data_IF_367977316157
#
_entry.id   IF_367977316157
#
_cell.length_a   1.000
_cell.length_b   1.000
_cell.length_c   1.000
_cell.angle_alpha   90.00
_cell.angle_beta   90.00
_cell.angle_gamma   90.00
#
_symmetry.space_group_name_H-M   'P 1'
#
loop_
_entity.id
_entity.type
_entity.pdbx_description
1 polymer ?
#
# COMPACT_ATOMS: atom_id res chain seq x y z
N UNK A 1 -1.62 -24.97 8.49
CA UNK A 1 -2.22 -26.57 8.40
C UNK A 1 -3.26 -27.12 7.64
N UNK A 2 -4.25 -26.38 7.18
CA UNK A 2 -5.25 -26.54 6.43
C UNK A 2 -4.19 -26.37 5.02
N UNK A 3 -4.15 -25.23 4.64
CA UNK A 3 -3.27 -24.77 2.84
C UNK A 3 -2.68 -25.41 2.48
N UNK A 4 -1.69 -26.63 3.33
CA UNK A 4 -0.70 -27.15 3.28
C UNK A 4 -1.93 -28.13 2.53
N UNK A 5 -2.35 -29.22 3.40
CA UNK A 5 -2.99 -30.15 2.35
C UNK A 5 -4.07 -30.23 1.75
N UNK A 6 -4.44 -29.05 1.17
CA UNK A 6 -5.07 -28.79 -0.52
C UNK A 6 -4.04 -28.49 -1.40
N UNK A 7 -3.13 -28.03 -0.92
CA UNK A 7 -1.61 -27.83 -2.08
C UNK A 7 -1.02 -29.11 -2.24
N UNK A 8 -0.66 -30.11 -1.41
CA UNK A 8 0.19 -31.68 -1.23
C UNK A 8 -0.79 -32.49 -2.01
N UNK A 9 -2.56 -31.91 -1.98
CA UNK A 9 -3.29 -33.25 -3.13
C UNK A 9 -3.14 -32.72 -4.03
N UNK A 10 -2.92 -31.77 -4.95
CA UNK A 10 -2.65 -31.36 -6.08
C UNK A 10 -1.14 -32.22 -6.89
N UNK A 11 -1.18 -32.97 -7.99
CA UNK A 11 -0.49 -33.43 -8.60
C UNK A 11 1.20 -32.70 -8.98
N UNK A 12 0.94 -31.62 -9.30
CA UNK A 12 1.48 -30.23 -10.19
C UNK A 12 2.55 -29.45 -8.98
N UNK A 13 1.87 -29.38 -7.81
CA UNK A 13 2.27 -28.80 -6.79
C UNK A 13 2.77 -29.32 -5.46
N UNK A 14 4.61 -29.27 -5.05
CA UNK A 14 4.84 -29.61 -4.00
C UNK A 14 5.39 -28.85 -2.77
N UNK A 15 4.96 -28.79 -1.48
CA UNK A 15 4.98 -27.99 -0.42
C UNK A 15 6.57 -28.19 0.16
N UNK A 16 7.71 -27.86 -0.22
CA UNK A 16 9.01 -27.69 0.08
C UNK A 16 9.19 -27.24 1.55
N UNK A 17 8.30 -26.24 2.11
CA UNK A 17 8.86 -25.81 3.32
C UNK A 17 7.73 -25.01 4.03
N UNK A 18 7.60 -24.59 5.16
CA UNK A 18 6.98 -23.95 6.14
C UNK A 18 7.46 -23.05 7.03
N UNK A 19 6.92 -21.54 7.34
CA UNK A 19 7.70 -20.90 8.12
C UNK A 19 5.88 -20.15 9.08
N UNK A 20 6.30 -19.91 10.17
CA UNK A 20 5.73 -19.21 11.27
C UNK A 20 5.68 -17.36 11.45
N UNK A 21 6.66 -16.96 10.75
CA UNK A 21 7.12 -16.10 10.78
C UNK A 21 7.68 -15.10 9.56
N UNK A 22 8.30 -14.16 9.60
CA UNK A 22 8.96 -13.69 8.56
C UNK A 22 10.33 -13.96 8.31
N UNK A 23 10.75 -13.87 9.49
CA UNK A 23 12.47 -14.20 9.41
C UNK A 23 12.26 -15.86 9.14
N UNK A 24 11.96 -16.96 9.60
CA UNK A 24 11.49 -18.08 9.19
C UNK A 24 10.99 -18.37 8.10
N UNK A 25 10.16 -17.58 6.84
CA UNK A 25 10.40 -17.70 5.42
C UNK A 25 11.14 -17.03 4.70
N UNK A 26 12.16 -16.57 5.31
CA UNK A 26 13.40 -16.13 4.50
C UNK A 26 13.94 -17.08 4.02
N UNK A 27 14.70 -17.80 5.36
CA UNK A 27 15.58 -19.26 5.59
C UNK A 27 15.04 -19.79 4.89
N UNK A 28 13.90 -20.45 5.19
CA UNK A 28 12.96 -21.20 4.51
C UNK A 28 13.31 -21.44 2.60
N UNK A 29 13.26 -20.06 2.27
CA UNK A 29 13.16 -19.66 0.76
C UNK A 29 14.91 -19.76 0.70
N UNK A 30 15.78 -19.15 1.23
CA UNK A 30 16.90 -19.99 0.60
C UNK A 30 17.55 -20.95 0.46
N UNK A 31 16.66 -22.07 1.86
CA UNK A 31 17.29 -23.38 1.85
C UNK A 31 16.23 -24.23 0.51
N UNK A 32 15.46 -23.95 0.40
CA UNK A 32 14.01 -24.40 -0.48
C UNK A 32 14.36 -24.10 -2.10
N UNK A 33 14.83 -22.81 -2.24
CA UNK A 33 14.41 -22.15 -3.08
C UNK A 33 12.98 -22.34 -4.13
N UNK A 34 11.97 -22.27 -3.29
CA UNK A 34 10.22 -22.15 -3.85
C UNK A 34 10.08 -21.15 -5.12
N UNK A 35 9.35 -22.15 -6.00
CA UNK A 35 8.67 -20.90 -7.25
C UNK A 35 7.85 -20.23 -6.71
N UNK A 36 7.17 -20.36 -5.62
CA UNK A 36 5.91 -19.70 -5.01
C UNK A 36 6.13 -19.94 -3.81
N UNK A 37 5.95 -18.77 -3.04
CA UNK A 37 5.65 -18.12 -1.47
C UNK A 37 4.39 -17.85 -1.45
N UNK A 38 3.55 -18.88 -0.46
CA UNK A 38 2.38 -18.13 -0.10
C UNK A 38 2.54 -17.59 1.23
N UNK A 39 2.47 -16.33 1.33
CA UNK A 39 2.41 -15.14 2.55
C UNK A 39 1.46 -14.98 2.70
N UNK A 40 1.69 -14.96 4.51
CA UNK A 40 0.36 -14.51 5.33
C UNK A 40 0.63 -12.89 5.52
N UNK A 41 -0.58 -12.31 5.48
CA UNK A 41 0.03 -10.86 6.02
C UNK A 41 0.65 -10.58 7.14
N UNK A 42 -0.69 -11.49 8.17
CA UNK A 42 -0.69 -10.97 9.66
C UNK A 42 0.13 -12.36 10.03
N UNK A 43 1.64 -11.96 10.76
CA UNK A 43 2.47 -12.52 10.95
C UNK A 43 3.10 -12.33 12.56
N UNK A 44 3.15 -12.99 13.25
CA UNK A 44 4.16 -12.48 14.15
C UNK A 44 5.66 -11.57 14.36
N UNK A 45 5.63 -10.79 14.89
CA UNK A 45 7.04 -9.76 14.93
C UNK A 45 7.22 -8.96 13.34
N UNK A 46 7.11 -9.30 12.53
CA UNK A 46 6.97 -8.60 11.31
C UNK A 46 5.70 -9.14 10.39
N UNK A 47 5.23 -8.02 9.41
CA UNK A 47 4.36 -8.12 8.70
C UNK A 47 4.50 -9.00 7.56
N UNK A 48 3.82 -9.82 6.80
CA UNK A 48 4.27 -10.50 5.84
C UNK A 48 4.42 -9.35 4.15
N UNK A 49 3.89 -8.59 4.32
CA UNK A 49 4.57 -7.68 3.10
C UNK A 49 5.64 -6.93 3.49
N UNK A 50 5.83 -6.74 4.62
CA UNK A 50 7.19 -6.02 4.87
C UNK A 50 8.24 -7.18 5.03
N UNK A 51 8.18 -8.45 5.29
CA UNK A 51 9.25 -9.66 4.43
C UNK A 51 9.47 -10.09 2.49
N UNK A 52 8.05 -9.16 2.38
CA UNK A 52 8.46 -9.79 0.78
C UNK A 52 9.59 -9.44 0.28
N UNK A 53 10.04 -8.07 0.34
CA UNK A 53 11.62 -7.48 -0.30
C UNK A 53 12.57 -8.46 0.06
N UNK A 54 12.41 -8.46 1.62
CA UNK A 54 13.71 -9.59 1.83
C UNK A 54 13.71 -10.93 1.12
N UNK A 55 12.57 -11.34 1.05
CA UNK A 55 12.34 -13.09 0.55
C UNK A 55 12.39 -13.19 -0.95
N UNK A 56 12.23 -11.76 -1.55
CA UNK A 56 12.59 -11.50 -3.59
C UNK A 56 14.39 -11.72 -3.34
N UNK A 57 14.86 -10.89 -2.49
CA UNK A 57 16.14 -10.65 -2.32
C UNK A 57 17.23 -11.74 -2.07
N UNK A 58 16.44 -13.02 -1.64
CA UNK A 58 16.69 -14.35 -0.87
C UNK A 58 16.47 -15.49 -2.14
N UNK A 59 15.89 -14.62 -2.81
CA UNK A 59 15.22 -16.08 -4.51
C UNK A 59 15.19 -15.22 -5.07
N UNK A 60 15.05 -14.47 -5.67
CA UNK A 60 15.53 -13.43 -7.19
C UNK A 60 14.15 -14.28 -8.20
N UNK A 61 14.28 -15.43 -7.95
CA UNK A 61 13.41 -16.13 -8.95
C UNK A 61 11.70 -16.63 -8.34
N UNK A 62 11.42 -16.50 -6.73
CA UNK A 62 10.76 -16.72 -6.76
C UNK A 62 9.21 -15.15 -6.62
N UNK A 63 8.25 -15.88 -6.55
CA UNK A 63 7.02 -15.20 -6.86
C UNK A 63 6.46 -14.69 -5.27
N UNK A 64 5.79 -13.99 -4.93
CA UNK A 64 5.12 -14.02 -3.36
C UNK A 64 3.69 -13.71 -3.86
N UNK A 65 2.70 -14.79 -3.36
CA UNK A 65 1.16 -14.42 -3.42
C UNK A 65 0.46 -14.34 -1.96
N UNK A 66 0.34 -13.33 -1.91
CA UNK A 66 -0.17 -12.51 -0.24
C UNK A 66 -1.66 -13.19 -0.14
N UNK A 67 -2.00 -13.87 1.35
CA UNK A 67 -2.55 -14.29 1.48
C UNK A 67 -3.44 -13.66 2.75
N UNK A 68 -4.59 -13.22 2.80
CA UNK A 68 -4.84 -12.34 3.98
C UNK A 68 -6.54 -12.11 3.93
N UNK A 69 -7.11 -11.70 5.44
CA UNK A 69 -8.16 -11.23 5.66
C UNK A 69 -8.69 -10.17 5.73
N UNK A 70 -7.64 -9.06 4.37
CA UNK A 70 -7.61 -8.24 4.42
C UNK A 70 -7.92 -7.16 3.47
N UNK A 71 -9.38 -7.02 3.01
CA UNK A 71 -10.01 -6.91 1.94
C UNK A 71 -10.35 -5.33 0.90
N UNK A 72 -9.57 -4.44 2.26
CA UNK A 72 -9.42 -2.77 1.90
C UNK A 72 -8.13 -2.93 0.87
N UNK A 73 -8.27 -2.02 -0.62
CA UNK A 73 -7.52 -1.68 -1.87
C UNK A 73 -5.67 -1.66 -1.39
N UNK A 74 -5.47 -0.54 -0.28
CA UNK A 74 -4.65 -0.17 -0.25
C UNK A 74 -3.48 -1.24 0.46
N UNK A 75 -4.35 -2.22 1.37
CA UNK A 75 -2.89 -3.65 1.03
C UNK A 75 -2.61 -4.49 0.12
N UNK A 76 -3.67 -4.28 -1.14
CA UNK A 76 -3.39 -4.72 -1.92
C UNK A 76 -2.35 -3.93 -2.71
N UNK A 77 -2.17 -2.78 -3.13
CA UNK A 77 -1.17 -1.58 -3.75
C UNK A 77 -0.27 -2.05 -2.83
N UNK A 78 0.20 -2.30 -1.32
CA UNK A 78 1.08 -2.24 -0.46
C UNK A 78 1.79 -3.38 -0.74
N UNK A 79 1.10 -4.55 -0.74
CA UNK A 79 1.84 -6.03 -1.22
C UNK A 79 2.44 -5.60 -2.53
N UNK A 80 1.71 -5.01 -3.82
CA UNK A 80 2.41 -5.19 -5.20
C UNK A 80 3.53 -4.72 -4.93
N UNK A 81 3.41 -2.92 -4.59
CA UNK A 81 4.54 -2.24 -4.10
C UNK A 81 5.74 -2.97 -3.83
N UNK A 82 5.78 -3.62 -2.69
CA UNK A 82 6.62 -4.84 -1.95
C UNK A 82 7.37 -5.81 -2.99
N UNK A 83 6.41 -5.78 -4.35
CA UNK A 83 6.77 -6.81 -5.44
C UNK A 83 5.99 -8.21 -4.87
N UNK A 84 5.17 -8.30 -4.67
CA UNK A 84 3.79 -9.34 -4.53
C UNK A 84 3.60 -9.18 -6.29
N UNK A 85 3.53 -10.75 -6.92
CA UNK A 85 2.96 -11.14 -7.76
C UNK A 85 1.63 -11.90 -7.55
N UNK A 86 1.01 -11.66 -6.79
CA UNK A 86 -0.40 -11.45 -6.66
C UNK A 86 -0.71 -11.83 -4.80
N UNK A 87 -2.47 -11.65 -4.95
CA UNK A 87 -3.17 -11.00 -3.45
C UNK A 87 -4.49 -11.87 -3.30
N UNK A 88 -4.61 -12.96 -2.71
CA UNK A 88 -5.48 -13.64 -2.65
C UNK A 88 -6.45 -13.56 -0.96
N UNK A 89 -7.73 -13.85 -0.85
CA UNK A 89 -8.31 -13.84 0.23
C UNK A 89 -8.43 -14.86 0.97
N UNK A 90 -7.90 -14.89 2.33
CA UNK A 90 -8.55 -16.53 2.78
C UNK A 90 -9.81 -16.77 3.05
N UNK A 91 -10.80 -15.80 3.08
CA UNK A 91 -12.15 -16.75 2.69
C UNK A 91 -12.13 -17.11 1.00
N UNK A 92 -11.63 -16.75 0.05
CA UNK A 92 -11.08 -17.63 -1.34
C UNK A 92 -11.68 -19.20 -0.86
N UNK A 93 -12.15 -19.38 -1.78
CA UNK A 93 -12.52 -20.86 -2.49
C UNK A 93 -10.89 -22.27 -2.87
N UNK A 94 -10.57 -23.12 -1.75
CA UNK A 94 -10.06 -23.99 -2.13
C UNK A 94 -9.03 -23.77 -3.59
N UNK A 95 -10.11 -24.06 -4.51
CA UNK A 95 -9.50 -24.06 -6.01
C UNK A 95 -9.16 -22.86 -6.61
N UNK A 96 -9.61 -21.52 -5.79
CA UNK A 96 -9.12 -20.77 -6.29
C UNK A 96 -7.63 -20.16 -6.28
N UNK A 97 -7.14 -20.64 -4.80
CA UNK A 97 -6.07 -20.65 -3.88
C UNK A 97 -4.91 -21.62 -5.21
N UNK A 98 -5.49 -22.48 -5.05
CA UNK A 98 -4.60 -23.36 -6.30
C UNK A 98 -4.21 -22.61 -7.73
N UNK A 99 -5.67 -22.03 -8.37
CA UNK A 99 -5.37 -21.38 -9.42
C UNK A 99 -4.40 -20.29 -9.39
N UNK A 100 -4.31 -19.59 -8.12
CA UNK A 100 -3.57 -18.47 -7.97
C UNK A 100 -2.31 -18.84 -7.73
N UNK A 101 -1.69 -19.73 -7.57
CA UNK A 101 -0.45 -20.48 -7.44
C UNK A 101 0.35 -20.86 -8.21
N UNK A 102 -0.64 -21.40 -9.46
CA UNK A 102 -0.10 -21.91 -10.31
C UNK A 102 -0.24 -20.77 -11.75
N UNK A 103 -1.06 -19.44 -11.56
CA UNK A 103 -0.71 -18.29 -12.42
C UNK A 103 0.22 -17.67 -12.09
N UNK A 104 0.16 -17.38 -10.88
CA UNK A 104 1.63 -16.76 -10.29
C UNK A 104 2.97 -17.59 -10.45
N UNK A 105 2.80 -19.08 -10.42
CA UNK A 105 4.50 -19.93 -10.53
C UNK A 105 4.56 -19.66 -12.31
N UNK A 106 3.84 -19.65 -13.14
CA UNK A 106 3.50 -19.35 -15.01
C UNK A 106 4.09 -18.02 -14.97
N UNK A 107 4.50 -17.14 -13.75
CA UNK A 107 4.75 -15.48 -14.65
C UNK A 107 3.50 -14.88 -14.33
N UNK A 108 2.14 -14.94 -14.37
CA UNK A 108 1.19 -14.16 -14.30
C UNK A 108 1.33 -13.59 -12.73
N UNK A 109 0.17 -12.58 -12.41
CA UNK A 109 -0.37 -11.55 -11.42
C UNK A 109 -2.30 -12.13 -11.28
N UNK A 110 -1.71 -12.03 -9.91
CA UNK A 110 -3.48 -12.77 -9.37
C UNK A 110 -4.00 -12.02 -8.69
N UNK A 111 -5.20 -10.58 -8.97
CA UNK A 111 -6.05 -10.68 -7.77
C UNK A 111 -7.39 -11.02 -7.38
N UNK A 112 -7.80 -11.04 -6.53
CA UNK A 112 -9.26 -11.71 -6.19
C UNK A 112 -10.10 -11.04 -7.38
N UNK A 113 -11.19 -11.31 -7.90
CA UNK A 113 -12.00 -10.01 -8.74
C UNK A 113 -12.50 -9.44 -7.61
N UNK A 114 -12.98 -9.61 -6.82
CA UNK A 114 -14.20 -8.48 -6.09
C UNK A 114 -13.07 -7.86 -5.17
N UNK A 115 -11.54 -7.65 -4.98
CA UNK A 115 -10.57 -7.03 -4.82
C UNK A 115 -10.09 -6.43 -6.03
N UNK A 116 -9.79 -6.66 -7.17
CA UNK A 116 -9.46 -6.21 -8.62
C UNK A 116 -11.15 -4.83 -8.87
N UNK A 117 -11.95 -5.47 -8.40
CA UNK A 117 -12.79 -4.17 -8.85
C UNK A 117 -12.91 -3.20 -8.26
N UNK A 118 -12.83 -3.64 -6.85
CA UNK A 118 -12.69 -2.34 -5.40
C UNK A 118 -11.13 -1.68 -5.92
N UNK A 119 -9.96 -2.26 -6.39
CA UNK A 119 -9.00 -1.11 -6.73
C UNK A 119 -9.48 -0.63 -7.26
N UNK A 120 -9.69 -0.81 -8.67
CA UNK A 120 -10.53 0.12 -10.01
C UNK A 120 -11.25 1.23 -9.40
N UNK A 121 -12.32 0.77 -8.49
CA UNK A 121 -12.99 1.94 -8.05
C UNK A 121 -12.19 3.17 -7.41
N UNK A 122 -11.61 2.40 -6.85
CA UNK A 122 -10.63 3.53 -5.54
C UNK A 122 -9.79 4.37 -6.59
N UNK A 123 -9.12 3.91 -7.57
CA UNK A 123 -7.94 4.42 -8.02
C UNK A 123 -8.70 5.49 -9.21
N UNK A 124 -10.15 5.12 -9.62
CA UNK A 124 -11.27 6.21 -10.27
C UNK A 124 -11.68 7.07 -9.52
N UNK A 125 -12.29 7.15 -8.10
CA UNK A 125 -12.47 7.62 -7.59
C UNK A 125 -11.02 9.11 -6.85
N UNK A 126 -9.80 8.31 -6.45
CA UNK A 126 -8.46 8.80 -6.66
C UNK A 126 -8.23 9.80 -7.08
N UNK A 127 -8.48 9.62 -8.66
CA UNK A 127 -8.25 10.17 -9.82
C UNK A 127 -9.17 11.91 -9.89
N UNK A 128 -10.21 11.42 -9.62
CA UNK A 128 -11.51 12.56 -9.47
C UNK A 128 -11.22 13.45 -8.54
N UNK A 129 -11.01 12.90 -7.31
CA UNK A 129 -10.23 14.24 -5.89
C UNK A 129 -9.18 14.17 -6.52
N UNK A 130 -8.10 13.79 -7.12
CA UNK A 130 -6.96 14.59 -7.70
C UNK A 130 -7.21 15.79 -8.86
N UNK A 131 -8.22 15.34 -9.91
CA UNK A 131 -8.95 16.57 -10.80
C UNK A 131 -9.89 17.72 -9.79
N UNK A 132 -10.37 17.15 -8.73
CA UNK A 132 -11.06 18.64 -8.12
C UNK A 132 -10.39 19.20 -6.96
N UNK A 133 -9.18 18.69 -6.71
CA UNK A 133 -7.75 19.01 -5.40
C UNK A 133 -6.44 18.57 -5.51
N UNK A 134 -5.96 19.26 -6.25
CA UNK A 134 -4.44 18.49 -6.99
C UNK A 134 -3.62 18.54 -5.61
N UNK A 135 -3.84 19.12 -4.26
CA UNK A 135 -3.12 19.02 -2.98
C UNK A 135 -3.42 17.61 -2.30
N UNK A 136 -2.46 16.78 -1.87
CA UNK A 136 -2.12 16.22 -0.81
C UNK A 136 -2.64 15.80 0.71
N UNK A 137 -3.82 15.16 0.96
CA UNK A 137 -4.23 15.43 2.71
C UNK A 137 -2.86 16.70 3.59
N UNK A 138 -1.98 16.23 3.36
CA UNK A 138 -0.57 17.07 3.83
C UNK A 138 -0.58 18.11 2.87
N UNK A 139 -0.38 18.76 2.63
CA UNK A 139 -0.38 19.84 1.50
C UNK A 139 -1.54 20.60 1.94
N UNK A 140 -2.53 20.01 2.05
CA UNK A 140 -4.05 20.82 2.40
C UNK A 140 -3.88 21.26 3.85
N UNK A 141 -3.39 20.38 4.83
CA UNK A 141 -3.17 20.96 6.35
C UNK A 141 -2.08 22.18 6.13
N UNK A 142 -0.86 21.69 5.45
CA UNK A 142 0.01 22.38 5.66
C UNK A 142 -1.09 24.32 5.16
N UNK A 143 -1.73 24.62 3.81
CA UNK A 143 -2.44 25.31 3.42
C UNK A 143 -2.90 25.64 4.39
N UNK A 144 -3.83 25.11 4.99
CA UNK A 144 -5.08 25.63 5.88
C UNK A 144 -4.11 26.66 6.81
N UNK A 145 -2.80 26.27 7.38
CA UNK A 145 -1.89 26.34 7.97
C UNK A 145 -1.63 28.40 8.03
N UNK A 146 -1.19 27.88 6.69
CA UNK A 146 -0.40 28.97 5.96
C UNK A 146 -1.57 29.94 5.87
N UNK A 147 -3.00 29.87 5.30
CA UNK A 147 -4.18 30.91 5.62
C UNK A 147 -4.16 31.25 6.75
N UNK A 148 -4.42 30.60 7.48
CA UNK A 148 -4.59 30.96 9.12
C UNK A 148 -3.53 32.13 9.75
N UNK A 149 -2.54 32.02 8.77
CA UNK A 149 -1.54 33.21 9.62
C UNK A 149 -0.29 32.92 9.95
N UNK A 150 0.18 31.08 10.19
CA UNK A 150 1.32 30.78 10.76
C UNK A 150 2.21 30.98 9.72
N UNK A 151 3.19 31.08 10.79
CA UNK A 151 5.17 30.99 9.91
C UNK A 151 5.34 29.40 9.54
N UNK A 152 6.42 29.75 8.76
CA UNK A 152 6.70 28.09 8.39
C UNK A 152 7.85 27.02 9.59
N UNK A 153 7.91 27.71 10.43
CA UNK A 153 8.64 27.83 11.84
C UNK A 153 7.23 27.04 12.77
N UNK A 154 6.25 27.92 12.59
CA UNK A 154 5.09 27.06 13.91
C UNK A 154 4.42 26.23 13.13
N UNK A 155 4.03 26.30 11.79
CA UNK A 155 3.95 24.60 10.73
C UNK A 155 4.37 23.34 11.31
N UNK A 156 6.08 23.91 11.30
CA UNK A 156 7.10 22.48 11.75
C UNK A 156 6.96 22.03 13.10
N UNK A 157 6.41 22.90 13.60
CA UNK A 157 6.49 22.50 15.43
C UNK A 157 5.21 21.70 15.35
N UNK A 158 3.84 22.46 14.50
CA UNK A 158 2.43 22.04 15.06
C UNK A 158 2.27 20.47 13.75
N UNK A 159 3.19 20.22 13.29
CA UNK A 159 2.90 19.05 12.35
C UNK A 159 4.06 18.26 12.30
N UNK A 160 5.20 18.36 13.41
CA UNK A 160 6.26 17.39 14.04
C UNK A 160 7.32 17.05 12.80
N UNK A 161 7.40 18.09 11.68
CA UNK A 161 8.50 18.12 10.74
C UNK A 161 9.12 19.23 10.91
N UNK A 162 10.64 19.13 10.05
CA UNK A 162 11.46 20.30 9.85
C UNK A 162 10.59 21.35 9.46
N UNK A 163 12.16 22.39 9.32
CA UNK A 163 11.05 23.91 8.75
C UNK A 163 11.49 23.76 6.97
N UNK A 164 12.83 23.15 6.96
CA UNK A 164 12.83 22.87 5.21
C UNK A 164 12.00 21.61 4.72
N UNK A 165 10.96 20.88 5.24
CA UNK A 165 10.00 20.03 5.02
C UNK A 165 8.77 20.90 4.58
N UNK A 166 8.61 22.23 5.67
CA UNK A 166 7.44 22.83 5.89
C UNK A 166 7.36 24.06 4.79
N UNK A 167 8.60 24.62 4.14
CA UNK A 167 8.93 25.31 3.06
C UNK A 167 8.83 24.39 1.65
N UNK A 168 9.48 22.93 1.58
CA UNK A 168 8.98 22.38 0.52
C UNK A 168 7.21 22.39 -0.05
N UNK A 169 6.66 22.23 1.18
CA UNK A 169 5.11 21.70 1.01
C UNK A 169 4.32 23.28 0.76
N UNK A 170 4.86 23.76 1.08
CA UNK A 170 4.23 25.30 0.63
C UNK A 170 4.46 25.53 -1.02
N UNK A 171 5.55 25.21 -1.38
CA UNK A 171 6.88 25.38 -2.50
C UNK A 171 5.57 24.85 -3.15
N UNK A 172 5.55 23.69 -3.07
CA UNK A 172 4.34 22.51 -3.74
C UNK A 172 3.15 22.78 -4.01
N UNK A 173 2.77 23.65 -2.76
CA UNK A 173 1.38 23.81 -2.90
C UNK A 173 1.08 25.22 -3.85
N UNK A 174 1.67 26.33 -3.90
CA UNK A 174 2.18 27.26 -4.24
C UNK A 174 2.46 26.58 -6.12
N UNK A 175 3.23 25.64 -6.71
CA UNK A 175 3.27 25.47 -7.84
C UNK A 175 2.26 24.92 -7.90
N UNK A 176 1.82 23.85 -7.93
CA UNK A 176 0.16 23.07 -8.11
C UNK A 176 -0.58 23.65 -8.38
N UNK A 177 -1.35 24.37 -7.15
CA UNK A 177 -2.49 25.74 -7.36
C UNK A 177 -1.98 26.62 -8.18
N UNK A 178 -0.74 27.08 -8.76
CA UNK A 178 -0.28 28.30 -9.87
C UNK A 178 -0.64 29.38 -8.98
N UNK A 179 -0.58 29.84 -7.53
CA UNK A 179 -0.88 30.75 -7.08
C UNK A 179 1.06 31.59 -7.03
N UNK A 180 0.81 32.69 -6.81
CA UNK A 180 2.16 33.80 -6.66
C UNK A 180 1.99 34.50 -5.30
N UNK A 181 1.26 34.49 -4.90
CA UNK A 181 0.95 35.29 -3.17
C UNK A 181 -0.16 34.55 -2.40
N UNK A 182 0.92 35.11 -1.12
CA UNK A 182 -0.20 34.79 -0.06
C UNK A 182 -1.79 35.21 0.08
N UNK A 183 -2.04 36.17 -0.40
CA UNK A 183 -3.49 36.63 -0.98
C UNK A 183 -4.23 35.58 -1.42
N UNK A 184 -3.69 35.47 -2.87
CA UNK A 184 -4.19 34.41 -3.55
C UNK A 184 -4.61 33.01 -2.93
N UNK A 185 -3.58 32.36 -1.85
CA UNK A 185 -3.24 31.14 -1.06
C UNK A 185 -4.90 31.32 0.06
N UNK A 186 -4.86 32.52 0.46
CA UNK A 186 -6.17 32.71 1.51
C UNK A 186 -7.60 32.62 0.45
N UNK A 187 -7.41 33.40 -0.33
CA UNK A 187 -8.71 33.10 -1.03
C UNK A 187 -8.77 32.00 -1.22
N UNK A 188 -8.25 31.03 -1.81
CA UNK A 188 -8.13 29.37 -2.55
C UNK A 188 -8.50 28.75 -1.06
N UNK A 189 -8.28 28.80 -0.08
CA UNK A 189 -8.20 27.99 0.89
C UNK A 189 -9.88 28.49 1.86
N UNK A 190 -9.92 29.99 1.46
CA UNK A 190 -11.61 30.39 1.96
C UNK A 190 -12.40 29.73 0.63
N UNK A 191 -12.37 30.14 -0.51
CA UNK A 191 -13.43 29.41 -1.36
C UNK A 191 -13.56 27.84 -1.77
N UNK A 192 -12.41 27.23 -0.76
CA UNK A 192 -12.28 25.55 -0.68
C UNK A 192 -13.30 25.21 0.79
N UNK A 193 -13.60 26.35 1.66
CA UNK A 193 -14.01 25.93 3.13
C UNK A 193 -12.84 25.51 4.03
N UNK A 194 -12.07 25.69 3.68
CA UNK A 194 -10.47 24.73 4.50
C UNK A 194 -10.51 25.44 5.78
N UNK A 195 -11.08 26.71 5.99
CA UNK A 195 -11.17 28.00 7.35
C UNK A 195 -12.44 27.29 7.89
N UNK A 196 -13.09 26.65 7.37
CA UNK A 196 -14.63 26.56 8.64
C UNK A 196 -14.88 25.64 9.64
N UNK A 197 -13.67 24.58 9.32
CA UNK A 197 -13.38 23.52 10.57
C UNK A 197 -12.97 24.23 12.01
N UNK A 198 -12.79 25.21 11.78
CA UNK A 198 -12.23 26.04 13.50
C UNK A 198 -13.27 25.91 14.69
N UNK A 199 -14.39 25.17 14.41
CA UNK A 199 -15.57 25.05 15.61
C UNK A 199 -15.89 23.61 16.37
N UNK A 200 -14.88 22.69 16.59
CA UNK A 200 -15.40 22.31 17.70
C UNK A 200 -13.73 21.77 18.64
#
# INVERSE_FOLDING_TARGET
>A
MYKRQLLDAEEDIEVVGEAGNGRQAIYATIENKPDVVLMDVVMPEKSGIEAIPSVLEAAPGAKVLVLSMQDDPSYVREAFAAGASGYVLKEAVDAEVVAAVREVANGGSYVHPALGARLVAAEAEARHRAEEDPLSDREREVLRLLALGHTNQEIAKMLFISVRTAETHRAHIMQKLRLSTRAELVRYALGRGLLDEVQQ
#
